data_IF_014374834697
#
_entry.id   IF_014374834697
#
_cell.length_a   1.000
_cell.length_b   1.000
_cell.length_c   1.000
_cell.angle_alpha   90.00
_cell.angle_beta   90.00
_cell.angle_gamma   90.00
#
_symmetry.space_group_name_H-M   'P 1'
#
loop_
_entity.id
_entity.type
_entity.pdbx_description
1 polymer ?
#
# COMPACT_ATOMS: atom_id res chain seq x y z
N UNK A 1 34.11 67.23 34.12
CA UNK A 1 34.49 65.44 33.99
C UNK A 1 33.98 64.75 33.68
N UNK A 2 33.97 64.47 32.71
CA UNK A 2 33.13 63.38 31.69
C UNK A 2 33.40 61.64 31.90
N UNK A 3 32.40 61.25 32.55
CA UNK A 3 32.57 59.73 32.66
C UNK A 3 31.86 58.82 31.71
N UNK A 4 32.75 58.85 31.00
CA UNK A 4 32.68 57.36 29.69
C UNK A 4 31.84 56.12 30.15
N UNK A 5 30.41 55.62 30.07
CA UNK A 5 30.44 54.23 30.45
C UNK A 5 30.01 53.76 28.67
N UNK A 6 31.43 52.95 28.97
CA UNK A 6 32.09 51.99 28.10
C UNK A 6 31.03 50.74 28.66
N UNK A 7 29.74 50.64 27.76
CA UNK A 7 28.96 49.28 27.38
C UNK A 7 29.52 48.13 26.37
N UNK A 8 30.56 47.25 27.20
CA UNK A 8 30.96 46.48 26.54
C UNK A 8 29.64 45.51 25.71
N UNK A 9 29.72 45.88 24.75
CA UNK A 9 28.97 44.61 23.53
C UNK A 9 30.01 42.87 24.00
N UNK A 10 29.34 42.89 24.83
CA UNK A 10 29.92 41.05 24.80
C UNK A 10 28.91 40.21 23.61
N UNK A 11 29.99 40.20 22.38
CA UNK A 11 29.12 39.15 21.19
C UNK A 11 30.19 38.10 21.34
N UNK A 12 28.76 37.36 22.34
CA UNK A 12 29.18 36.44 22.38
C UNK A 12 28.99 35.59 21.09
N UNK A 13 29.83 35.59 20.33
CA UNK A 13 29.21 34.14 19.02
C UNK A 13 29.41 32.76 19.30
N UNK A 14 28.46 32.93 19.96
CA UNK A 14 27.87 31.18 19.67
C UNK A 14 27.65 30.89 18.14
N UNK A 15 28.21 29.73 17.90
CA UNK A 15 27.82 29.59 16.77
C UNK A 15 26.58 28.87 16.70
N UNK A 16 26.32 28.68 15.51
CA UNK A 16 24.72 28.20 14.97
C UNK A 16 25.17 26.34 15.64
N UNK A 17 24.62 25.43 16.62
CA UNK A 17 24.65 24.54 17.28
C UNK A 17 23.67 23.73 15.86
N UNK A 18 24.55 22.76 15.27
CA UNK A 18 23.96 22.25 14.24
C UNK A 18 23.19 20.66 15.34
N UNK A 19 22.18 21.03 15.39
CA UNK A 19 21.13 20.35 16.02
C UNK A 19 20.75 19.74 15.24
N UNK A 20 20.49 18.11 15.65
CA UNK A 20 19.79 17.31 14.94
C UNK A 20 18.69 17.20 14.51
N UNK A 21 18.62 17.99 13.29
CA UNK A 21 17.43 18.31 13.03
C UNK A 21 16.05 17.78 12.80
N UNK A 22 16.00 15.86 12.72
CA UNK A 22 15.32 15.05 12.83
C UNK A 22 14.20 14.78 14.02
N UNK A 23 15.29 15.35 15.07
CA UNK A 23 13.92 15.13 16.43
C UNK A 23 13.16 16.25 16.68
N UNK A 24 14.11 17.70 16.44
CA UNK A 24 13.18 18.71 16.94
C UNK A 24 11.27 19.07 16.06
N UNK A 25 11.57 18.83 15.16
CA UNK A 25 10.62 18.54 13.70
C UNK A 25 9.61 17.69 14.55
N UNK A 26 10.20 16.01 14.88
CA UNK A 26 8.64 15.42 15.37
C UNK A 26 8.40 15.78 17.13
N UNK A 27 9.03 16.19 17.61
CA UNK A 27 9.34 16.93 18.92
C UNK A 27 8.06 17.96 18.61
N UNK A 28 8.42 18.93 17.95
CA UNK A 28 7.54 20.32 17.68
C UNK A 28 6.08 19.56 17.12
N UNK A 29 5.88 18.30 16.40
CA UNK A 29 4.69 18.08 15.97
C UNK A 29 3.86 17.31 17.02
N UNK A 30 4.36 17.10 17.99
CA UNK A 30 3.68 16.67 19.31
C UNK A 30 3.17 17.80 20.26
N UNK A 31 4.21 18.32 20.13
CA UNK A 31 4.14 19.38 21.77
C UNK A 31 4.03 20.38 21.45
N UNK A 32 4.02 21.18 20.56
CA UNK A 32 3.91 22.89 20.44
C UNK A 32 3.06 23.17 20.46
N UNK A 33 2.60 24.29 21.39
CA UNK A 33 1.05 25.09 21.71
C UNK A 33 1.09 25.48 20.36
N UNK A 34 1.71 25.86 19.60
CA UNK A 34 1.25 26.95 18.41
C UNK A 34 0.77 25.69 16.99
N UNK A 35 -0.39 25.98 16.43
CA UNK A 35 -1.00 25.15 15.63
C UNK A 35 -0.23 24.92 14.45
N UNK A 36 -0.14 26.33 13.99
CA UNK A 36 0.88 27.24 13.31
C UNK A 36 2.45 26.03 12.88
N UNK A 37 2.93 26.10 14.12
CA UNK A 37 4.45 25.74 14.20
C UNK A 37 4.55 23.96 14.13
N UNK A 38 3.16 23.39 14.75
CA UNK A 38 2.79 22.16 14.60
C UNK A 38 2.81 21.47 13.20
N UNK A 39 1.72 22.30 12.23
CA UNK A 39 1.79 21.99 11.07
C UNK A 39 2.94 22.47 10.23
N UNK A 40 3.47 23.00 10.56
CA UNK A 40 4.64 23.49 9.19
C UNK A 40 6.12 22.59 9.84
N UNK A 41 6.14 21.76 11.27
CA UNK A 41 6.94 20.36 11.31
C UNK A 41 6.28 19.27 10.52
N UNK A 42 4.80 19.11 10.52
CA UNK A 42 4.53 18.29 9.69
C UNK A 42 4.56 18.54 8.12
N UNK A 43 4.68 19.53 7.36
CA UNK A 43 5.49 19.55 6.22
C UNK A 43 7.13 19.43 6.56
N UNK A 44 7.69 20.12 7.05
CA UNK A 44 9.07 19.60 7.23
C UNK A 44 9.53 18.00 7.24
N UNK A 45 8.86 17.55 7.99
CA UNK A 45 8.72 16.39 8.05
C UNK A 45 8.38 15.33 6.72
N UNK A 46 7.60 15.82 5.98
CA UNK A 46 7.20 15.48 4.36
C UNK A 46 8.03 15.30 3.63
N UNK A 47 8.47 17.02 3.35
CA UNK A 47 9.65 17.34 2.61
C UNK A 47 11.23 16.80 2.73
N UNK A 48 11.42 16.00 4.28
CA UNK A 48 12.84 15.39 4.47
C UNK A 48 12.67 14.08 3.52
N UNK A 49 11.71 13.48 3.45
CA UNK A 49 11.53 12.63 2.73
C UNK A 49 11.90 11.08 3.68
N UNK A 50 11.79 11.11 5.03
CA UNK A 50 12.45 9.82 6.17
C UNK A 50 11.04 9.34 6.62
N UNK A 51 11.54 8.26 5.85
CA UNK A 51 10.36 7.00 6.42
C UNK A 51 9.91 7.11 7.95
N UNK A 52 10.47 6.96 9.07
CA UNK A 52 10.57 7.05 10.15
C UNK A 52 9.64 8.18 10.78
N UNK A 53 9.19 9.27 9.77
CA UNK A 53 8.32 10.11 10.25
C UNK A 53 6.67 9.63 9.78
N UNK A 54 6.55 8.65 9.36
CA UNK A 54 5.56 8.06 8.91
C UNK A 54 4.10 7.99 10.11
N UNK A 55 5.30 7.50 11.40
CA UNK A 55 4.15 7.01 12.81
C UNK A 55 3.87 8.37 13.28
N UNK A 56 4.86 9.23 13.44
CA UNK A 56 4.27 10.56 14.18
C UNK A 56 3.36 11.08 13.12
N UNK A 57 3.52 11.47 11.71
CA UNK A 57 2.29 12.06 10.91
C UNK A 57 1.15 11.23 11.39
N UNK A 58 1.22 9.98 11.38
CA UNK A 58 -0.08 9.46 11.16
C UNK A 58 -1.16 9.45 12.51
N UNK A 59 -0.27 9.46 13.42
CA UNK A 59 -0.76 9.63 14.88
C UNK A 59 -1.34 11.44 15.01
N UNK A 60 -0.20 12.29 14.36
CA UNK A 60 -0.94 13.71 14.46
C UNK A 60 -2.34 13.49 13.24
N UNK A 61 -2.45 12.84 12.41
CA UNK A 61 -3.31 12.69 11.17
C UNK A 61 -4.79 12.05 11.83
N UNK A 62 -4.61 11.18 13.25
CA UNK A 62 -5.59 10.63 13.62
C UNK A 62 -5.77 11.38 14.78
N UNK A 63 -5.44 12.20 16.18
CA UNK A 63 -5.39 12.74 16.89
C UNK A 63 -5.47 14.69 17.51
N UNK A 64 -4.91 15.05 16.04
CA UNK A 64 -4.28 16.87 16.45
C UNK A 64 -5.94 17.47 16.39
N UNK A 65 -6.17 18.00 17.48
CA UNK A 65 -7.13 18.84 17.38
C UNK A 65 -7.62 20.24 16.31
N UNK A 66 -6.41 20.45 15.69
CA UNK A 66 -6.41 21.14 14.67
C UNK A 66 -6.84 20.58 13.17
N UNK A 67 -7.98 20.91 12.11
CA UNK A 67 -7.98 20.58 11.58
C UNK A 67 -6.84 20.88 10.18
N UNK A 68 -6.15 22.25 10.11
CA UNK A 68 -5.02 22.31 9.61
C UNK A 68 -3.58 21.62 10.05
N UNK A 69 -3.60 21.03 11.05
CA UNK A 69 -2.17 20.21 11.24
C UNK A 69 -2.40 18.20 10.60
N UNK A 70 -3.67 18.41 10.54
CA UNK A 70 -4.23 17.26 10.27
C UNK A 70 -4.14 17.04 8.55
N UNK A 71 -4.35 18.29 7.81
CA UNK A 71 -4.26 18.49 6.72
C UNK A 71 -2.73 18.00 6.37
N UNK A 72 -1.74 18.96 6.87
CA UNK A 72 -0.52 19.07 6.85
C UNK A 72 -0.01 17.70 6.68
N UNK A 73 -0.56 17.13 7.69
CA UNK A 73 0.16 15.90 7.88
C UNK A 73 -0.36 14.27 6.83
N UNK A 74 -1.64 14.66 6.79
CA UNK A 74 -2.03 13.69 5.60
C UNK A 74 -1.35 14.28 3.70
N UNK A 75 -0.93 15.34 4.14
CA UNK A 75 0.14 15.68 2.45
C UNK A 75 1.59 15.06 2.94
N UNK A 76 2.07 15.36 3.92
CA UNK A 76 3.11 14.78 3.98
C UNK A 76 3.33 13.45 4.21
N UNK A 77 2.35 12.62 4.62
CA UNK A 77 1.97 10.69 4.83
C UNK A 77 2.31 10.53 3.09
N UNK A 78 1.28 10.88 2.26
CA UNK A 78 0.92 11.12 0.90
C UNK A 78 2.77 11.53 -0.04
N UNK A 79 3.31 11.81 0.10
CA UNK A 79 4.83 12.58 0.10
C UNK A 79 5.74 11.00 0.74
N UNK A 80 5.27 10.43 1.76
CA UNK A 80 6.33 8.91 2.10
C UNK A 80 6.26 8.25 1.72
N UNK A 81 4.75 7.89 1.01
CA UNK A 81 4.35 7.10 0.65
C UNK A 81 4.62 5.57 1.89
N UNK A 82 4.03 4.72 1.52
CA UNK A 82 3.80 3.42 2.33
C UNK A 82 2.59 3.00 3.25
N UNK A 83 2.98 1.75 3.10
CA UNK A 83 1.58 0.97 3.57
C UNK A 83 0.85 1.37 4.86
N UNK A 84 1.83 1.96 5.87
CA UNK A 84 1.01 2.43 6.81
C UNK A 84 0.63 3.97 6.79
N UNK A 85 1.10 4.62 6.12
CA UNK A 85 0.85 6.12 5.41
C UNK A 85 -0.63 6.10 4.70
N UNK A 86 -0.81 5.12 3.90
CA UNK A 86 -1.65 4.58 3.42
C UNK A 86 -2.76 4.17 4.04
N UNK A 87 -2.68 3.28 4.94
CA UNK A 87 -3.61 2.74 5.99
C UNK A 87 -4.20 4.36 6.88
N UNK A 88 -3.24 5.19 7.30
CA UNK A 88 -3.59 6.30 7.55
C UNK A 88 -4.64 7.23 7.29
N UNK A 89 -4.20 7.53 5.87
CA UNK A 89 -5.13 7.74 4.79
C UNK A 89 -6.16 7.51 4.77
N UNK A 90 -6.53 6.21 4.49
CA UNK A 90 -7.71 5.92 3.96
C UNK A 90 -8.47 5.55 5.65
N UNK A 91 -8.30 5.58 6.40
CA UNK A 91 -8.73 5.86 7.40
C UNK A 91 -9.60 7.14 7.68
N UNK A 92 -8.02 8.73 7.37
CA UNK A 92 -8.94 9.60 7.93
C UNK A 92 -9.66 9.82 6.51
N UNK A 93 -9.68 9.85 5.53
CA UNK A 93 -10.53 9.72 4.48
C UNK A 93 -11.99 9.52 4.15
N UNK A 94 -12.17 8.73 5.32
CA UNK A 94 -13.67 8.06 5.75
C UNK A 94 -14.11 8.51 6.82
N UNK A 95 -13.39 8.77 7.99
CA UNK A 95 -13.58 8.99 9.61
C UNK A 95 -13.09 10.08 10.11
N UNK A 96 -12.29 11.35 9.08
CA UNK A 96 -11.91 12.35 9.98
C UNK A 96 -13.21 13.27 9.85
N UNK A 97 -13.50 14.35 11.19
CA UNK A 97 -14.59 15.02 11.32
C UNK A 97 -14.78 16.29 9.53
N UNK A 98 -13.75 16.47 9.57
CA UNK A 98 -13.37 17.31 9.17
C UNK A 98 -13.23 17.27 7.51
N UNK A 99 -13.93 17.98 6.56
CA UNK A 99 -13.89 17.67 5.36
C UNK A 99 -12.71 18.11 4.67
N UNK A 100 -11.92 19.01 4.75
CA UNK A 100 -10.94 19.48 4.21
C UNK A 100 -9.90 18.70 4.68
N UNK A 101 -9.80 18.34 5.48
CA UNK A 101 -9.36 16.65 6.19
C UNK A 101 -9.09 15.34 5.15
N UNK A 102 -10.62 14.99 4.84
CA UNK A 102 -10.77 13.79 3.85
C UNK A 102 -10.69 14.25 2.65
N UNK A 103 -10.79 15.67 1.99
CA UNK A 103 -10.24 16.06 0.56
C UNK A 103 -8.92 16.03 0.66
N UNK A 104 -8.40 16.32 1.54
CA UNK A 104 -6.52 16.39 1.62
C UNK A 104 -6.07 14.70 1.87
N UNK A 105 -6.40 14.40 2.29
CA UNK A 105 -6.00 12.29 2.38
C UNK A 105 -6.88 12.11 1.15
N UNK A 106 -7.77 12.18 0.25
CA UNK A 106 -8.35 12.12 -0.77
C UNK A 106 -7.35 12.24 -2.03
N UNK A 107 -6.51 13.37 -1.97
CA UNK A 107 -5.95 13.53 -2.92
C UNK A 107 -4.60 13.21 -2.79
N UNK A 108 -4.18 12.93 -1.84
CA UNK A 108 -2.93 12.24 -1.19
C UNK A 108 -2.88 10.67 -2.02
N UNK A 109 -3.94 10.47 -1.56
CA UNK A 109 -4.08 8.94 -1.72
C UNK A 109 -4.07 8.30 -3.39
N UNK A 110 -5.52 9.55 -4.27
CA UNK A 110 -4.44 9.60 -5.41
C UNK A 110 -3.58 9.88 -6.10
N UNK A 111 -2.41 10.40 -5.73
CA UNK A 111 -1.24 10.26 -6.22
C UNK A 111 -0.17 9.16 -5.24
N UNK A 112 -0.71 8.27 -4.74
CA UNK A 112 -0.32 6.78 -4.29
C UNK A 112 -0.65 5.87 -5.70
N UNK A 113 -1.80 6.21 -6.13
CA UNK A 113 -2.29 5.59 -6.94
C UNK A 113 -3.16 4.05 -6.36
N UNK A 114 -3.45 2.99 -6.79
CA UNK A 114 -4.05 2.21 -6.81
C UNK A 114 -3.39 1.04 -6.22
N UNK A 115 -3.49 0.08 -4.52
CA UNK A 115 -2.87 -0.87 -4.12
C UNK A 115 -3.68 -2.00 -4.02
N UNK A 116 -2.81 -2.67 -4.10
CA UNK A 116 -3.76 -4.41 -3.58
C UNK A 116 -3.04 -5.29 -2.05
N UNK A 117 -3.89 -5.77 -1.22
CA UNK A 117 -3.13 -6.82 -0.68
C UNK A 117 -3.72 -7.80 -1.12
N UNK A 118 -2.95 -8.84 -1.12
CA UNK A 118 -3.61 -10.27 -1.68
C UNK A 118 -3.68 -10.83 -0.23
N UNK A 119 -4.65 -11.61 0.17
CA UNK A 119 -4.85 -12.62 1.49
C UNK A 119 -4.68 -14.30 0.84
N UNK A 120 -4.03 -14.91 1.70
CA UNK A 120 -3.59 -16.21 1.23
C UNK A 120 -5.05 -16.66 0.38
N UNK A 121 -4.67 -17.48 -0.70
CA UNK A 121 -5.91 -18.20 -1.15
C UNK A 121 -6.27 -18.93 -0.58
N UNK A 122 -7.68 -19.33 -0.81
CA UNK A 122 -8.58 -20.55 -0.23
C UNK A 122 -8.72 -21.73 -1.02
N UNK A 123 -9.46 -22.91 -0.73
CA UNK A 123 -9.21 -23.54 -1.51
C UNK A 123 -7.97 -25.20 -1.43
N UNK A 124 -8.02 -26.12 -1.49
CA UNK A 124 -7.84 -27.24 -1.36
C UNK A 124 -6.80 -28.06 -2.52
N UNK A 125 -7.60 -27.53 -3.94
CA UNK A 125 -7.37 -28.45 -5.11
C UNK A 125 -5.60 -27.52 -5.43
N UNK A 126 -4.83 -28.73 -5.55
CA UNK A 126 -3.63 -28.73 -5.89
C UNK A 126 -2.75 -28.45 -4.36
N UNK A 127 -3.18 -28.28 -3.35
CA UNK A 127 -2.69 -27.89 -1.83
C UNK A 127 -1.55 -26.58 -2.38
N UNK A 128 -0.78 -26.55 -1.13
CA UNK A 128 0.10 -25.06 -0.73
C UNK A 128 0.62 -24.81 -1.42
N UNK A 129 1.06 -25.57 -3.15
CA UNK A 129 2.06 -25.05 -4.10
C UNK A 129 1.10 -24.69 -4.90
N UNK A 130 0.04 -24.80 -5.50
CA UNK A 130 -1.33 -24.23 -6.27
C UNK A 130 -1.75 -22.70 -5.16
N UNK A 131 -1.95 -23.02 -3.98
CA UNK A 131 -2.12 -21.12 -3.63
C UNK A 131 -0.87 -20.73 -3.59
N UNK A 132 0.26 -20.97 -3.46
CA UNK A 132 1.42 -20.23 -3.37
C UNK A 132 1.52 -19.42 -5.03
N UNK A 133 1.77 -20.46 -5.90
CA UNK A 133 1.45 -20.09 -7.05
C UNK A 133 0.44 -19.01 -7.89
N UNK A 134 -0.52 -19.33 -7.63
CA UNK A 134 -1.53 -17.89 -7.47
C UNK A 134 -1.49 -17.25 -6.77
N UNK A 135 -1.02 -16.97 -5.47
CA UNK A 135 -0.63 -15.49 -5.31
C UNK A 135 0.80 -14.82 -5.70
N UNK A 136 1.57 -15.67 -5.92
CA UNK A 136 3.00 -14.98 -6.62
C UNK A 136 2.27 -14.30 -8.04
N UNK A 137 1.38 -15.80 -8.99
CA UNK A 137 1.18 -14.46 -9.98
C UNK A 137 0.36 -13.59 -10.13
N UNK A 138 -1.17 -13.51 -9.14
CA UNK A 138 -1.61 -12.26 -9.21
C UNK A 138 -0.47 -10.74 -8.60
N UNK A 139 0.40 -11.22 -7.95
CA UNK A 139 1.31 -9.86 -7.29
C UNK A 139 2.16 -9.60 -8.80
N UNK A 140 2.58 -10.56 -9.49
CA UNK A 140 3.59 -10.08 -10.50
C UNK A 140 2.48 -9.28 -11.27
N UNK A 141 1.59 -9.97 -12.19
CA UNK A 141 0.30 -9.70 -13.04
C UNK A 141 0.00 -8.17 -12.38
N UNK A 142 -0.24 -7.86 -11.31
CA UNK A 142 -0.87 -6.69 -10.75
C UNK A 142 0.31 -5.98 -10.74
N UNK A 143 1.53 -5.84 -10.19
CA UNK A 143 3.23 -5.23 -10.68
C UNK A 143 3.23 -4.47 -11.68
N UNK A 144 3.02 -5.40 -13.01
CA UNK A 144 3.56 -5.27 -13.94
C UNK A 144 2.37 -4.41 -15.07
N UNK A 145 1.59 -4.22 -14.47
CA UNK A 145 0.44 -2.60 -14.65
C UNK A 145 0.35 -1.68 -14.19
N UNK A 146 1.45 -1.64 -13.28
CA UNK A 146 1.89 -0.58 -12.36
C UNK A 146 1.27 -0.21 -11.05
N UNK A 147 0.70 -1.33 -11.02
CA UNK A 147 0.03 -1.10 -9.57
C UNK A 147 0.90 -2.13 -8.44
N UNK A 148 0.50 -1.13 -7.52
CA UNK A 148 0.99 -1.38 -5.78
C UNK A 148 0.60 -2.51 -5.18
N UNK A 149 1.70 -3.74 -5.01
CA UNK A 149 1.32 -4.47 -3.59
C UNK A 149 1.25 -4.91 -2.58
N UNK A 150 0.79 -4.12 -1.60
CA UNK A 150 1.07 -4.19 -0.08
C UNK A 150 0.78 -4.88 0.82
N UNK A 151 1.31 -5.02 1.87
CA UNK A 151 0.96 -6.36 2.97
C UNK A 151 -0.43 -5.28 3.57
N UNK A 152 -0.63 -4.76 4.15
CA UNK A 152 -2.00 -4.22 4.22
C UNK A 152 -2.33 -2.52 3.31
N UNK A 153 -3.74 -1.99 3.79
CA UNK A 153 -4.12 -1.59 3.13
C UNK A 153 -4.79 -1.67 1.65
N UNK A 154 -5.03 -0.94 1.12
CA UNK A 154 -4.97 -1.31 -0.45
C UNK A 154 -6.73 -1.61 -0.62
N UNK A 155 -6.95 -1.84 -1.92
CA UNK A 155 -7.98 -3.21 -2.02
C UNK A 155 -8.15 -4.44 -1.49
N UNK A 156 -8.53 -5.36 -1.41
CA UNK A 156 -8.42 -6.35 -0.51
C UNK A 156 -8.34 -7.69 -1.88
N UNK A 157 -7.60 -8.26 -1.96
CA UNK A 157 -7.74 -9.76 -2.73
C UNK A 157 -8.05 -11.14 -2.41
N UNK A 158 -9.07 -11.26 -2.44
CA UNK A 158 -9.52 -13.03 -1.88
C UNK A 158 -9.44 -13.73 -2.60
N UNK A 159 -8.65 -14.63 -3.02
CA UNK A 159 -8.33 -15.97 -4.63
C UNK A 159 -8.86 -16.74 -4.03
N UNK A 160 -9.24 -17.85 -5.00
CA UNK A 160 -9.29 -19.10 -4.29
C UNK A 160 -9.16 -19.94 -5.10
N UNK A 161 -7.93 -21.06 -4.72
CA UNK A 161 -7.92 -22.40 -6.39
C UNK A 161 -8.97 -22.88 -6.09
N UNK A 162 -10.22 -23.00 -7.34
CA UNK A 162 -11.40 -23.61 -7.17
C UNK A 162 -11.14 -25.57 -7.90
N UNK A 163 -10.25 -25.17 -8.58
CA UNK A 163 -9.55 -26.75 -9.60
C UNK A 163 -8.42 -26.60 -9.34
N UNK A 164 -7.69 -28.07 -9.85
CA UNK A 164 -6.54 -28.54 -10.79
C UNK A 164 -6.66 -29.92 -10.80
N UNK A 165 -7.01 -30.21 -12.33
CA UNK A 165 -7.50 -31.56 -12.86
C UNK A 165 -6.25 -31.86 -13.67
N UNK A 166 -5.76 -33.00 -13.67
CA UNK A 166 -5.02 -34.09 -14.46
C UNK A 166 -5.70 -35.01 -15.64
N UNK A 167 -5.78 -34.98 -16.61
CA UNK A 167 -6.18 -35.91 -17.67
C UNK A 167 -4.79 -36.50 -18.55
N UNK A 168 -5.14 -37.90 -18.25
CA UNK A 168 -3.76 -38.55 -19.12
C UNK A 168 -5.05 -39.19 -20.23
N UNK A 169 -4.48 -38.74 -21.80
CA UNK A 169 -4.69 -39.52 -22.44
C UNK A 169 -3.86 -39.83 -23.56
N UNK A 170 -4.23 -40.50 -24.48
CA UNK A 170 -3.30 -41.49 -25.21
C UNK A 170 -2.91 -40.40 -26.17
N UNK A 171 -1.29 -40.24 -25.13
CA UNK A 171 -0.21 -39.46 -25.56
C UNK A 171 -0.47 -38.00 -25.52
N UNK A 172 -1.10 -37.72 -24.46
CA UNK A 172 -1.06 -36.30 -23.90
C UNK A 172 -1.19 -36.01 -22.67
N UNK A 173 -0.79 -35.49 -21.55
CA UNK A 173 -1.07 -34.92 -20.69
C UNK A 173 -1.76 -33.97 -20.97
N UNK A 174 -2.74 -33.06 -19.98
CA UNK A 174 -3.51 -32.13 -19.80
C UNK A 174 -3.85 -31.70 -18.53
N UNK A 175 -3.55 -30.56 -18.16
CA UNK A 175 -3.60 -30.07 -16.78
C UNK A 175 -4.28 -28.62 -16.99
N UNK A 176 -6.01 -28.83 -16.38
CA UNK A 176 -6.71 -27.80 -15.94
C UNK A 176 -6.67 -26.85 -14.78
N UNK A 177 -6.61 -25.57 -14.86
CA UNK A 177 -6.85 -25.19 -13.75
C UNK A 177 -8.43 -24.30 -13.23
N UNK A 178 -8.89 -24.11 -12.17
CA UNK A 178 -10.11 -22.92 -12.24
C UNK A 178 -9.52 -21.97 -10.96
N UNK A 179 -9.60 -20.61 -10.73
CA UNK A 179 -9.71 -19.91 -10.32
C UNK A 179 -10.62 -18.63 -9.65
N UNK A 180 -10.89 -18.48 -8.81
CA UNK A 180 -11.86 -17.10 -7.79
C UNK A 180 -10.98 -15.76 -8.16
N UNK A 181 -11.09 -15.13 -7.73
CA UNK A 181 -10.80 -13.49 -7.23
C UNK A 181 -11.76 -12.59 -6.55
N UNK A 182 -12.24 -12.65 -5.49
CA UNK A 182 -13.09 -11.90 -5.15
C UNK A 182 -12.04 -10.27 -4.57
N UNK A 183 -12.62 -9.21 -5.29
CA UNK A 183 -12.34 -7.99 -4.89
C UNK A 183 -12.75 -7.02 -3.66
N UNK A 184 -12.54 -6.39 -2.49
CA UNK A 184 -12.91 -5.86 -1.76
C UNK A 184 -12.57 -4.70 -1.46
N UNK A 185 -12.94 -3.13 -1.74
CA UNK A 185 -12.57 -1.91 -1.59
C UNK A 185 -12.23 -1.29 -0.10
N UNK A 186 -11.99 -0.66 0.16
CA UNK A 186 -11.42 0.08 1.15
C UNK A 186 -12.63 0.61 1.98
N UNK A 187 -13.64 0.04 1.74
CA UNK A 187 -15.01 0.16 2.44
C UNK A 187 -15.59 -1.33 3.01
N UNK A 188 -14.87 -1.75 3.02
CA UNK A 188 -15.36 -3.36 2.87
C UNK A 188 -16.51 -4.04 1.97
N UNK A 189 -16.67 -2.90 0.90
CA UNK A 189 -17.57 -3.99 -0.38
C UNK A 189 -17.16 -4.70 -1.09
N UNK A 190 -18.21 -5.10 -1.33
CA UNK A 190 -17.64 -6.03 -2.66
C UNK A 190 -17.26 -5.45 -4.21
N UNK A 191 -15.70 -4.79 -4.81
CA UNK A 191 -15.92 -4.23 -5.73
C UNK A 191 -15.83 -5.05 -6.95
N UNK A 192 -15.09 -6.76 -6.99
CA UNK A 192 -15.49 -7.18 -8.13
C UNK A 192 -15.50 -8.61 -7.62
N UNK A 193 -16.20 -9.79 -8.17
CA UNK A 193 -16.00 -11.34 -8.58
C UNK A 193 -15.57 -11.72 -9.80
N UNK A 194 -14.75 -12.88 -9.90
CA UNK A 194 -14.02 -13.08 -10.86
C UNK A 194 -13.55 -14.21 -11.21
N UNK A 195 -14.39 -15.58 -12.41
CA UNK A 195 -13.54 -16.43 -12.50
C UNK A 195 -12.65 -16.72 -13.25
N UNK A 196 -11.98 -17.59 -13.51
CA UNK A 196 -11.10 -17.58 -14.54
C UNK A 196 -10.03 -19.25 -14.77
N UNK A 197 -10.19 -19.90 -15.89
CA UNK A 197 -9.34 -21.34 -15.87
C UNK A 197 -8.26 -21.31 -17.33
N UNK A 198 -7.19 -22.00 -16.78
CA UNK A 198 -6.79 -22.02 -18.18
C UNK A 198 -5.92 -23.47 -18.25
N UNK A 199 -5.70 -24.06 -19.09
CA UNK A 199 -5.51 -25.47 -19.66
C UNK A 199 -4.52 -25.34 -20.07
N UNK A 200 -3.46 -26.25 -20.13
CA UNK A 200 -1.96 -26.54 -20.68
C UNK A 200 -1.77 -28.49 -21.33
N UNK A 201 -1.38 -27.90 -21.66
CA UNK A 201 -0.91 -29.94 -22.29
C UNK A 201 0.41 -30.23 -22.72
N UNK A 202 1.06 -31.46 -22.84
CA UNK A 202 2.65 -31.28 -22.91
C UNK A 202 1.92 -33.07 -23.79
N UNK A 203 3.04 -33.56 -24.67
CA UNK A 203 3.18 -34.33 -24.98
C UNK A 203 3.78 -35.75 -24.44
N UNK A 204 2.83 -36.59 -24.98
CA UNK A 204 3.17 -38.03 -23.41
C UNK A 204 2.50 -38.05 -22.37
N UNK A 205 2.99 -38.89 -21.32
CA UNK A 205 3.07 -38.92 -20.05
C UNK A 205 3.85 -37.71 -19.38
N UNK A 206 3.15 -36.85 -18.40
CA UNK A 206 3.60 -36.32 -17.04
C UNK A 206 4.05 -36.70 -16.33
N UNK A 207 5.67 -37.07 -16.10
CA UNK A 207 5.91 -37.52 -14.48
C UNK A 207 5.54 -36.46 -13.26
N UNK A 208 5.17 -37.28 -12.69
CA UNK A 208 4.50 -36.31 -11.40
C UNK A 208 4.80 -35.35 -10.83
N UNK A 209 6.57 -35.50 -10.49
CA UNK A 209 7.33 -34.22 -10.15
C UNK A 209 7.38 -32.95 -11.13
N UNK A 210 6.71 -33.63 -12.53
CA UNK A 210 6.13 -31.97 -13.24
C UNK A 210 5.10 -31.51 -13.26
N UNK A 211 4.37 -32.35 -12.96
CA UNK A 211 2.77 -31.76 -12.84
C UNK A 211 2.52 -30.67 -12.45
N UNK A 212 3.01 -30.30 -11.22
CA UNK A 212 3.18 -28.98 -10.24
C UNK A 212 3.56 -27.53 -11.21
N UNK A 213 4.23 -27.89 -11.87
CA UNK A 213 5.23 -26.85 -12.88
C UNK A 213 4.35 -26.41 -13.37
N UNK A 214 3.42 -27.53 -14.26
CA UNK A 214 2.05 -27.24 -15.20
C UNK A 214 1.15 -26.40 -14.79
N UNK A 215 0.67 -26.89 -13.49
CA UNK A 215 -0.32 -26.47 -12.85
C UNK A 215 0.22 -25.05 -12.64
N UNK A 216 1.57 -24.64 -12.11
CA UNK A 216 1.52 -23.47 -11.51
C UNK A 216 1.84 -22.30 -13.00
N UNK A 217 2.21 -23.15 -13.94
CA UNK A 217 1.76 -22.37 -15.36
C UNK A 217 0.82 -21.97 -16.09
N UNK A 218 -0.47 -23.04 -16.07
CA UNK A 218 -1.81 -22.53 -15.75
C UNK A 218 -2.26 -21.75 -14.96
N UNK A 219 -1.95 -22.08 -13.70
CA UNK A 219 -2.74 -20.58 -12.69
C UNK A 219 -1.67 -19.17 -13.31
N UNK A 220 -0.90 -19.03 -13.37
CA UNK A 220 -0.04 -17.67 -14.08
C UNK A 220 -1.01 -17.49 -15.06
N UNK A 221 -1.43 -18.29 -16.15
CA UNK A 221 -2.22 -18.27 -17.68
C UNK A 221 -3.88 -17.53 -16.69
N UNK A 222 -4.13 -18.16 -15.47
CA UNK A 222 -5.38 -17.86 -15.00
C UNK A 222 -5.38 -16.61 -14.05
N UNK A 223 -4.21 -16.22 -13.51
CA UNK A 223 -4.39 -15.16 -12.68
C UNK A 223 -3.84 -13.89 -13.73
N UNK A 224 -3.05 -14.25 -14.91
CA UNK A 224 -2.98 -12.75 -15.81
C UNK A 224 -4.58 -12.42 -16.11
N UNK A 225 -5.30 -13.66 -16.52
CA UNK A 225 -6.39 -12.85 -16.63
C UNK A 225 -7.75 -12.57 -15.98
N UNK A 226 -7.78 -12.84 -14.87
CA UNK A 226 -8.41 -12.28 -13.24
C UNK A 226 -7.08 -11.27 -13.29
N UNK A 227 -6.33 -10.34 -13.74
CA UNK A 227 -5.93 -9.27 -13.58
C UNK A 227 -6.59 -8.54 -14.66
N UNK A 228 -6.65 -9.25 -15.69
CA UNK A 228 -7.12 -8.21 -16.69
C UNK A 228 -8.48 -7.86 -16.78
N UNK A 229 -9.44 -8.59 -16.61
CA UNK A 229 -10.84 -8.90 -15.90
C UNK A 229 -11.12 -7.72 -14.62
N UNK A 230 -10.15 -7.68 -13.59
CA UNK A 230 -9.91 -6.83 -12.89
C UNK A 230 -10.04 -5.12 -13.00
N UNK A 231 -9.22 -5.05 -14.06
CA UNK A 231 -8.96 -3.92 -14.51
C UNK A 231 -9.92 -3.38 -15.39
N UNK A 232 -10.31 -4.48 -16.04
CA UNK A 232 -11.52 -3.69 -17.22
C UNK A 232 -12.89 -3.31 -15.94
N UNK A 233 -13.26 -4.09 -15.03
CA UNK A 233 -13.84 -3.55 -13.72
C UNK A 233 -14.06 -2.47 -13.18
N UNK A 234 -12.74 -2.12 -13.04
CA UNK A 234 -12.15 -0.94 -11.84
C UNK A 234 -12.40 0.30 -12.91
N UNK A 235 -12.38 0.12 -14.48
CA UNK A 235 -12.17 1.16 -15.24
C UNK A 235 -13.59 2.06 -15.36
N UNK A 236 -14.56 0.78 -15.39
CA UNK A 236 -16.28 1.10 -15.59
C UNK A 236 -16.78 1.71 -14.50
N UNK A 237 -16.16 2.10 -13.39
CA UNK A 237 -16.69 2.61 -12.22
C UNK A 237 -16.02 4.09 -12.09
#
# INVERSE_FOLDING_TARGET
MLRIVACALALTLVAPARADTGDDAAGALREDGSVKVRAQAAIVLGQRGEPAAVAVLAEALASDEAPAVRIAAAGALGRLRGDDARTALELARRSDADRGVREAASLALEALGLAFSIEEPAGNAGGAAARSALRQALARHLSARGWAVVERGGMVLKPTVLRVDVKEGTGRTEVAVKAALVAVDFDGRMAAMLESGARLSAAGAVPEARLASYASRALDAAARALCEDLAARLAER
#
